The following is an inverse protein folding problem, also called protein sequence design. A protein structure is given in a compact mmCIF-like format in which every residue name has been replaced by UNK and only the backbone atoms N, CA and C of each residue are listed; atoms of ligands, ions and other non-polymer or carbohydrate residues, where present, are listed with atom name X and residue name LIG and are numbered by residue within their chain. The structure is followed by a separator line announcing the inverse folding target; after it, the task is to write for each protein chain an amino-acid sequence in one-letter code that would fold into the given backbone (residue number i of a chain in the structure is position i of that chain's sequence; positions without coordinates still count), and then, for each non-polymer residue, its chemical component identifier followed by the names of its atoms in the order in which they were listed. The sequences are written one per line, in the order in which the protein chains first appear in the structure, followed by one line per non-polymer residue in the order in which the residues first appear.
data_IF_200814850530
#
_entry.id   IF_200814850530
#
_cell.length_a   1.000
_cell.length_b   1.000
_cell.length_c   1.000
_cell.angle_alpha   90.00
_cell.angle_beta   90.00
_cell.angle_gamma   90.00
#
_symmetry.space_group_name_H-M   'P 1'
#
loop_
_entity.id
_entity.type
_entity.pdbx_description
1 polymer ?
#
# COMPACT_ATOMS: atom_id res chain seq x y z
N UNK A 1 -19.90 -49.96 -16.47
CA UNK A 1 -19.67 -48.48 -16.70
C UNK A 1 -19.55 -47.39 -16.12
N UNK A 2 -20.99 -47.44 -15.15
CA UNK A 2 -21.19 -46.53 -13.85
C UNK A 2 -19.97 -46.17 -13.09
N UNK A 3 -19.49 -47.29 -12.58
CA UNK A 3 -18.08 -47.57 -11.43
C UNK A 3 -16.81 -46.27 -11.92
N UNK A 4 -16.68 -46.69 -13.21
CA UNK A 4 -15.33 -45.85 -13.78
C UNK A 4 -15.38 -44.74 -14.07
N UNK A 5 -16.42 -44.39 -14.59
CA UNK A 5 -17.24 -42.84 -14.29
C UNK A 5 -17.58 -42.06 -13.00
N UNK A 6 -17.72 -42.97 -11.90
CA UNK A 6 -17.95 -42.31 -10.67
C UNK A 6 -16.69 -42.46 -9.97
N UNK A 7 -15.58 -43.38 -10.33
CA UNK A 7 -13.97 -42.93 -9.79
C UNK A 7 -13.52 -41.74 -10.52
N UNK A 8 -13.88 -41.25 -11.61
CA UNK A 8 -13.25 -40.05 -12.28
C UNK A 8 -14.12 -39.16 -12.12
N UNK A 9 -15.08 -39.00 -11.45
CA UNK A 9 -15.73 -37.54 -11.06
C UNK A 9 -15.29 -37.27 -9.71
N UNK A 10 -15.08 -38.61 -9.17
CA UNK A 10 -14.03 -38.71 -7.29
C UNK A 10 -13.18 -38.02 -7.81
N UNK A 11 -12.14 -38.44 -8.46
CA UNK A 11 -10.47 -37.87 -8.49
C UNK A 11 -10.65 -36.76 -8.82
N UNK A 12 -11.62 -36.19 -9.86
CA UNK A 12 -11.45 -34.66 -9.76
C UNK A 12 -12.18 -34.09 -8.84
N UNK A 13 -13.19 -33.96 -8.28
CA UNK A 13 -13.62 -33.59 -7.06
C UNK A 13 -12.16 -33.65 -6.12
N UNK A 14 -12.04 -34.53 -5.84
CA UNK A 14 -10.74 -34.38 -4.88
C UNK A 14 -9.40 -33.80 -5.42
N UNK A 15 -8.97 -33.63 -6.55
CA UNK A 15 -8.02 -33.08 -6.90
C UNK A 15 -8.68 -31.27 -6.73
N UNK A 16 -9.57 -30.99 -6.89
CA UNK A 16 -10.22 -29.91 -7.47
C UNK A 16 -10.26 -29.30 -5.52
N UNK A 17 -10.49 -30.03 -4.83
CA UNK A 17 -10.86 -30.09 -3.23
C UNK A 17 -9.35 -29.74 -2.64
N UNK A 18 -8.92 -30.35 -2.88
CA UNK A 18 -6.86 -30.11 -2.75
C UNK A 18 -6.67 -28.93 -3.48
N UNK A 19 -6.81 -28.77 -4.14
CA UNK A 19 -6.13 -27.59 -4.80
C UNK A 19 -6.60 -26.76 -4.24
N UNK A 20 -7.82 -26.11 -4.05
CA UNK A 20 -8.62 -25.63 -3.19
C UNK A 20 -8.25 -24.86 -1.66
N UNK A 21 -7.93 -26.08 -0.95
CA UNK A 21 -7.59 -26.14 0.38
C UNK A 21 -6.02 -25.77 0.55
N UNK A 22 -5.23 -26.42 -0.46
CA UNK A 22 -3.80 -25.96 -0.46
C UNK A 22 -3.89 -24.27 -0.83
N UNK A 23 -4.30 -23.78 -1.77
CA UNK A 23 -4.40 -22.32 -2.30
C UNK A 23 -5.38 -21.57 -0.97
N UNK A 24 -6.35 -21.95 -0.32
CA UNK A 24 -6.28 -21.44 0.86
C UNK A 24 -5.34 -20.87 2.12
N UNK A 25 -5.17 -22.41 2.19
CA UNK A 25 -4.03 -22.50 3.14
C UNK A 25 -2.57 -21.40 2.55
N UNK A 26 -2.30 -21.62 1.64
CA UNK A 26 -1.20 -20.43 0.74
C UNK A 26 -1.69 -19.50 1.15
N UNK A 27 -3.18 -18.53 0.74
CA UNK A 27 -3.64 -17.18 1.16
C UNK A 27 -3.66 -17.30 2.58
N UNK A 28 -3.50 -18.04 3.70
CA UNK A 28 -3.54 -17.65 5.00
C UNK A 28 -2.07 -17.33 5.46
N UNK A 29 -1.30 -18.13 4.78
CA UNK A 29 0.49 -17.33 5.03
C UNK A 29 0.42 -16.72 4.84
N UNK A 30 0.07 -15.80 3.81
CA UNK A 30 0.41 -14.57 3.20
C UNK A 30 0.46 -13.33 4.37
N UNK A 31 -0.47 -13.13 5.46
CA UNK A 31 -0.47 -12.66 6.57
C UNK A 31 0.76 -12.80 7.17
N UNK A 32 1.37 -13.78 7.46
CA UNK A 32 2.61 -14.01 8.02
C UNK A 32 3.87 -13.02 7.21
N UNK A 33 3.67 -13.14 5.75
CA UNK A 33 5.02 -12.32 5.29
C UNK A 33 4.97 -10.88 5.25
N UNK A 34 4.04 -10.18 5.65
CA UNK A 34 3.97 -8.69 6.04
C UNK A 34 4.32 -8.31 7.09
N UNK A 35 4.86 -6.89 7.68
CA UNK A 35 5.10 -6.19 8.77
C UNK A 35 3.66 -6.28 9.78
N UNK A 36 3.65 -6.22 10.89
CA UNK A 36 2.73 -6.12 12.04
C UNK A 36 1.79 -5.26 10.92
N UNK A 37 0.45 -5.37 11.42
CA UNK A 37 -1.00 -4.36 11.21
C UNK A 37 -0.55 -3.45 12.18
N UNK A 38 -0.60 -2.24 11.73
CA UNK A 38 0.00 -1.24 12.51
C UNK A 38 -1.28 0.32 12.48
N UNK A 39 -2.11 0.13 11.21
CA UNK A 39 -3.40 1.07 11.07
C UNK A 39 -4.44 0.39 10.41
N UNK A 40 -5.75 1.18 10.55
CA UNK A 40 -6.96 0.38 10.55
C UNK A 40 -7.41 -0.22 8.73
N UNK A 41 -6.38 0.55 8.17
CA UNK A 41 -6.48 0.78 6.65
C UNK A 41 -5.39 -0.80 6.07
N UNK A 42 -4.39 -0.77 6.65
CA UNK A 42 -3.51 -2.12 6.84
C UNK A 42 -4.65 -3.66 7.29
N UNK A 43 -5.41 -3.43 7.53
CA UNK A 43 -6.00 -4.59 7.97
C UNK A 43 -6.76 -5.12 6.25
N UNK A 44 -7.06 -4.01 5.81
CA UNK A 44 -8.24 -4.21 4.40
C UNK A 44 -6.72 -4.88 3.29
N UNK A 45 -5.91 -3.99 3.43
CA UNK A 45 -5.38 -4.25 2.39
C UNK A 45 -4.57 -5.59 2.56
N UNK A 46 -3.80 -6.35 3.74
CA UNK A 46 -3.47 -7.27 4.12
C UNK A 46 -5.14 -8.66 3.55
N UNK A 47 -6.09 -8.65 3.97
CA UNK A 47 -7.21 -8.93 3.25
C UNK A 47 -7.11 -8.81 1.81
N UNK A 48 -6.34 -8.23 1.09
CA UNK A 48 -7.04 -8.46 -0.29
C UNK A 48 -5.79 -8.83 -0.93
N UNK A 49 -4.56 -8.85 -0.08
CA UNK A 49 -3.57 -9.31 -0.53
C UNK A 49 -3.58 -10.75 -0.10
N UNK A 50 -3.98 -11.43 1.05
CA UNK A 50 -4.37 -12.93 1.29
C UNK A 50 -5.38 -13.43 0.51
N UNK A 51 -6.33 -12.93 -0.40
CA UNK A 51 -7.26 -13.18 -1.23
C UNK A 51 -6.33 -13.24 -2.59
N UNK A 52 -5.65 -12.28 -3.18
CA UNK A 52 -4.88 -12.11 -4.12
C UNK A 52 -3.85 -13.41 -4.57
N UNK A 53 -3.72 -13.31 -3.36
CA UNK A 53 -2.28 -14.92 -3.10
C UNK A 53 -3.15 -16.18 -3.03
N UNK A 54 -4.37 -16.32 -2.93
CA UNK A 54 -5.42 -17.36 -2.27
C UNK A 54 -5.61 -17.83 -4.41
N UNK A 55 -5.87 -16.71 -4.73
CA UNK A 55 -6.55 -17.10 -6.47
C UNK A 55 -5.32 -16.91 -7.26
N UNK A 56 -4.00 -16.03 -6.84
CA UNK A 56 -2.92 -16.62 -7.65
C UNK A 56 -2.14 -18.42 -7.42
N UNK A 57 -2.56 -18.48 -6.08
CA UNK A 57 -1.42 -19.95 -6.10
C UNK A 57 -2.53 -20.94 -6.68
N UNK A 58 -3.99 -20.74 -6.44
CA UNK A 58 -4.93 -21.32 -7.26
C UNK A 58 -4.90 -21.94 -8.76
N UNK A 59 -4.55 -20.49 -9.33
CA UNK A 59 -4.65 -20.79 -11.03
C UNK A 59 -3.01 -21.01 -10.78
N UNK A 60 -1.86 -21.02 -10.65
CA UNK A 60 -0.60 -21.37 -10.56
C UNK A 60 -0.66 -22.68 -10.51
N UNK A 61 -0.86 -23.28 -9.33
CA UNK A 61 -0.93 -24.75 -9.25
C UNK A 61 -1.50 -25.50 -10.13
N UNK A 62 -2.85 -25.14 -10.25
CA UNK A 62 -4.08 -25.76 -11.49
C UNK A 62 -2.85 -25.90 -12.75
N UNK A 63 -2.39 -24.67 -13.23
CA UNK A 63 -1.72 -24.77 -14.41
C UNK A 63 -0.41 -25.64 -14.43
N UNK A 64 0.82 -25.09 -13.45
CA UNK A 64 1.78 -25.84 -13.86
C UNK A 64 1.57 -27.42 -13.45
N UNK A 65 0.41 -27.79 -12.66
CA UNK A 65 -0.17 -29.46 -11.83
C UNK A 65 -0.33 -29.95 -13.63
N UNK A 66 -1.18 -29.19 -14.09
CA UNK A 66 -1.58 -29.68 -15.34
C UNK A 66 -0.36 -29.90 -16.43
N UNK A 67 0.12 -29.05 -16.52
CA UNK A 67 1.44 -28.95 -17.22
C UNK A 67 2.70 -30.21 -16.97
N UNK A 68 2.77 -30.17 -15.63
CA UNK A 68 3.26 -31.30 -14.98
C UNK A 68 3.03 -32.90 -14.84
N UNK A 69 1.93 -32.67 -15.29
CA UNK A 69 0.87 -33.89 -15.82
C UNK A 69 1.17 -34.47 -16.70
N UNK A 70 0.99 -33.42 -18.46
CA UNK A 70 1.08 -33.63 -19.57
C UNK A 70 2.53 -34.36 -20.02
N UNK A 71 3.63 -33.85 -19.13
CA UNK A 71 5.34 -33.88 -19.19
C UNK A 71 5.11 -35.04 -18.47
N UNK A 72 4.98 -36.00 -17.26
CA UNK A 72 5.31 -36.83 -17.02
C UNK A 72 4.50 -37.99 -17.90
N UNK A 73 3.07 -37.83 -17.96
CA UNK A 73 2.33 -39.13 -18.28
C UNK A 73 1.97 -39.08 -19.82
N UNK A 74 2.07 -37.79 -20.60
CA UNK A 74 2.26 -38.14 -22.13
C UNK A 74 2.98 -37.58 -22.74
N UNK A 75 4.16 -38.09 -22.09
CA UNK A 75 5.63 -38.10 -22.98
C UNK A 75 5.81 -39.07 -24.17
N UNK A 76 6.25 -38.62 -24.95
CA UNK A 76 6.61 -39.77 -26.32
C UNK A 76 7.38 -40.22 -25.74
N UNK A 77 7.42 -41.75 -25.99
CA UNK A 77 8.20 -42.88 -26.27
C UNK A 77 9.64 -42.63 -27.14
N UNK A 78 10.95 -43.15 -26.77
CA UNK A 78 12.33 -43.18 -27.26
C UNK A 78 12.28 -43.60 -28.39
N UNK A 79 12.26 -42.98 -29.51
CA UNK A 79 12.22 -43.46 -30.61
C UNK A 79 10.58 -42.93 -31.64
N UNK A 80 9.70 -42.79 -31.07
CA UNK A 80 8.50 -42.32 -31.68
C UNK A 80 7.94 -41.12 -31.99
N UNK A 81 7.89 -40.62 -33.06
CA UNK A 81 7.91 -39.27 -33.84
C UNK A 81 6.68 -39.24 -34.34
N UNK A 82 5.37 -39.93 -33.75
CA UNK A 82 4.05 -39.73 -34.37
C UNK A 82 3.17 -39.06 -33.83
N UNK A 83 3.01 -37.84 -33.93
CA UNK A 83 2.41 -36.45 -33.62
C UNK A 83 0.84 -37.21 -32.85
N UNK A 84 0.73 -36.67 -31.54
CA UNK A 84 -0.87 -37.11 -30.97
C UNK A 84 -1.64 -36.61 -31.86
N UNK A 85 -3.06 -37.55 -31.75
CA UNK A 85 -4.48 -36.94 -32.47
C UNK A 85 -4.60 -35.88 -32.53
N UNK A 86 -5.14 -34.85 -34.06
CA UNK A 86 -5.46 -33.81 -34.09
C UNK A 86 -6.69 -33.71 -33.14
N UNK A 87 -6.60 -32.83 -31.96
CA UNK A 87 -7.88 -32.71 -31.57
C UNK A 87 -8.39 -31.05 -31.44
N UNK A 88 -9.36 -30.38 -32.64
CA UNK A 88 -9.61 -29.07 -32.55
C UNK A 88 -11.01 -28.95 -32.42
N UNK A 89 -10.70 -28.05 -31.31
CA UNK A 89 -12.63 -26.87 -31.27
C UNK A 89 -13.23 -27.24 -30.12
N UNK A 90 -13.56 -26.44 -29.18
CA UNK A 90 -14.87 -26.95 -28.24
C UNK A 90 -15.35 -25.77 -27.78
N UNK A 91 -16.08 -25.33 -28.56
CA UNK A 91 -16.91 -23.79 -28.51
C UNK A 91 -17.11 -23.90 -26.83
N UNK A 92 -18.04 -24.98 -26.26
CA UNK A 92 -18.43 -25.34 -24.78
C UNK A 92 -17.20 -24.45 -23.52
N UNK A 93 -15.97 -25.26 -24.28
CA UNK A 93 -14.30 -24.67 -23.27
C UNK A 93 -14.08 -23.72 -23.26
N UNK A 94 -14.35 -23.05 -25.04
CA UNK A 94 -13.77 -22.08 -25.28
C UNK A 94 -14.99 -21.05 -24.71
N UNK A 95 -16.19 -20.89 -24.61
CA UNK A 95 -16.99 -19.94 -23.89
C UNK A 95 -16.71 -19.94 -22.45
N UNK A 96 -16.69 -20.94 -21.75
CA UNK A 96 -16.39 -21.24 -19.60
C UNK A 96 -15.13 -20.41 -19.91
N UNK A 97 -13.90 -20.81 -20.51
CA UNK A 97 -12.43 -19.98 -19.85
C UNK A 97 -12.75 -18.64 -20.48
N UNK A 98 -13.43 -18.23 -21.36
CA UNK A 98 -13.45 -16.54 -21.47
C UNK A 98 -14.30 -16.18 -20.98
N UNK A 99 -15.54 -16.40 -20.22
CA UNK A 99 -16.24 -16.04 -19.73
C UNK A 99 -15.70 -15.47 -18.36
N UNK A 100 -15.29 -16.41 -17.65
CA UNK A 100 -14.97 -16.83 -16.16
C UNK A 100 -13.37 -15.62 -15.96
N UNK A 101 -12.72 -15.36 -16.69
CA UNK A 101 -11.71 -14.38 -16.53
C UNK A 101 -12.40 -12.66 -16.36
N UNK A 102 -13.54 -13.10 -17.52
CA UNK A 102 -13.72 -11.86 -17.78
C UNK A 102 -14.82 -10.99 -16.49
N UNK A 103 -15.41 -12.14 -16.18
CA UNK A 103 -16.52 -12.07 -15.12
C UNK A 103 -15.57 -11.63 -13.47
N UNK A 104 -14.82 -11.75 -13.45
CA UNK A 104 -13.54 -12.39 -12.52
C UNK A 104 -13.32 -10.87 -12.53
N UNK A 105 -12.68 -10.40 -13.57
CA UNK A 105 -11.96 -9.35 -13.62
C UNK A 105 -12.89 -8.15 -13.49
N UNK A 106 -14.18 -7.85 -13.94
CA UNK A 106 -15.05 -6.97 -13.18
C UNK A 106 -15.84 -7.13 -12.28
N UNK A 107 -15.67 -8.44 -11.33
CA UNK A 107 -15.78 -8.31 -10.16
C UNK A 107 -14.78 -7.67 -9.08
N UNK A 108 -14.26 -8.00 -9.64
CA UNK A 108 -12.32 -6.93 -8.95
C UNK A 108 -12.28 -5.84 -9.13
N UNK A 109 -12.68 -5.28 -9.75
CA UNK A 109 -12.66 -4.07 -10.64
C UNK A 109 -13.86 -2.87 -9.40
N UNK A 110 -14.70 -4.15 -9.14
CA UNK A 110 -15.93 -3.29 -8.52
C UNK A 110 -15.75 -3.14 -7.08
N UNK A 111 -15.24 -4.05 -6.67
CA UNK A 111 -14.80 -4.68 -5.18
C UNK A 111 -13.95 -3.45 -4.54
N UNK A 112 -12.70 -3.77 -5.64
CA UNK A 112 -11.42 -2.37 -5.48
C UNK A 112 -12.18 -1.02 -5.42
N UNK A 113 -12.71 -1.11 -6.33
CA UNK A 113 -13.49 0.90 -6.28
C UNK A 113 -14.40 0.74 -4.55
N UNK A 114 -15.14 0.09 -4.55
CA UNK A 114 -15.76 -0.21 -3.23
C UNK A 114 -14.70 0.03 -1.74
N UNK A 115 -13.59 -0.54 -2.03
CA UNK A 115 -12.75 -0.49 -0.89
C UNK A 115 -11.30 1.06 -0.85
N UNK A 116 -11.29 1.71 -2.12
CA UNK A 116 -10.58 2.71 -2.12
C UNK A 116 -11.34 3.97 -1.53
N UNK A 117 -12.87 3.71 -1.60
CA UNK A 117 -14.17 4.78 -1.22
C UNK A 117 -13.94 4.25 0.22
N UNK A 118 -14.02 3.49 0.85
CA UNK A 118 -13.87 3.21 2.76
C UNK A 118 -12.62 3.85 3.09
N UNK A 119 -11.27 3.83 2.26
CA UNK A 119 -10.14 3.44 3.03
C UNK A 119 -10.28 5.61 2.92
N UNK A 120 -10.88 6.16 2.24
CA UNK A 120 -10.96 7.32 2.36
C UNK A 120 -9.62 8.56 2.56
N UNK A 121 -8.54 7.49 2.03
CA UNK A 121 -7.03 8.09 2.44
C UNK A 121 -7.05 9.58 1.79
N UNK A 122 -7.38 10.12 0.95
CA UNK A 122 -7.28 11.62 0.49
C UNK A 122 -8.35 12.50 1.43
N UNK A 123 -8.80 12.35 2.53
CA UNK A 123 -9.66 13.20 3.36
C UNK A 123 -11.48 13.11 2.08
N UNK A 124 -12.07 14.16 2.54
CA UNK A 124 -13.53 14.56 1.80
C UNK A 124 -12.87 14.44 0.26
N UNK A 125 -13.47 13.72 -0.56
CA UNK A 125 -13.26 13.93 -2.38
C UNK A 125 -13.16 15.18 -2.78
N UNK A 126 -12.72 16.50 -2.10
CA UNK A 126 -12.82 17.95 -3.26
C UNK A 126 -12.21 17.18 -4.13
N UNK A 127 -12.94 16.70 -5.22
CA UNK A 127 -12.38 16.77 -6.52
C UNK A 127 -12.24 18.27 -7.07
N UNK A 128 -10.94 18.47 -6.85
CA UNK A 128 -10.52 19.46 -7.64
C UNK A 128 -10.29 19.17 -9.04
N UNK A 129 -11.45 19.51 -9.65
CA UNK A 129 -11.72 19.45 -11.09
C UNK A 129 -10.79 20.57 -11.61
N UNK A 130 -9.61 20.32 -12.33
CA UNK A 130 -8.51 21.21 -13.07
C UNK A 130 -9.66 21.25 -14.13
N UNK A 131 -10.35 23.10 -13.58
CA UNK A 131 -10.61 23.90 -14.54
C UNK A 131 -9.64 24.01 -16.19
N UNK A 132 -9.92 23.05 -16.54
CA UNK A 132 -8.75 23.21 -18.45
C UNK A 132 -10.15 24.31 -18.78
N UNK A 133 -9.00 25.50 -19.56
CA UNK A 133 -10.00 26.45 -20.08
C UNK A 133 -9.75 26.12 -21.73
N UNK A 134 -11.24 25.06 -21.92
CA UNK A 134 -11.74 25.34 -23.17
C UNK A 134 -12.69 23.88 -23.36
N UNK A 135 -14.04 23.86 -23.44
CA UNK A 135 -14.48 23.39 -24.67
C UNK A 135 -15.28 22.01 -23.16
N UNK A 136 -17.14 22.43 -23.22
CA UNK A 136 -17.55 21.35 -23.34
C UNK A 136 -18.25 21.29 -21.48
N UNK A 137 -19.28 21.63 -21.06
CA UNK A 137 -20.00 21.13 -19.92
C UNK A 137 -20.55 20.27 -19.85
N UNK A 138 -19.76 19.35 -18.57
CA UNK A 138 -20.25 18.10 -18.32
C UNK A 138 -21.22 18.10 -17.37
N UNK A 139 -22.88 18.17 -17.96
CA UNK A 139 -23.70 18.15 -16.77
C UNK A 139 -23.40 17.93 -15.44
N UNK A 140 -23.02 18.75 -14.58
CA UNK A 140 -22.69 18.43 -13.08
C UNK A 140 -24.44 17.96 -12.50
N UNK A 141 -24.27 17.03 -12.28
CA UNK A 141 -25.09 15.71 -11.39
C UNK A 141 -25.11 17.20 -10.20
N UNK A 142 -26.73 17.41 -10.11
CA UNK A 142 -26.67 18.72 -8.94
C UNK A 142 -25.85 17.67 -7.46
N UNK A 143 -25.48 19.01 -6.18
CA UNK A 143 -24.41 18.49 -4.96
C UNK A 143 -25.84 17.67 -4.71
N UNK A 144 -25.61 16.55 -4.42
CA UNK A 144 -26.60 16.18 -3.51
C UNK A 144 -25.47 16.73 -2.14
N UNK A 145 -26.45 17.01 -1.49
CA UNK A 145 -26.04 17.95 -0.30
C UNK A 145 -26.28 16.61 0.85
N UNK A 146 -24.82 15.60 0.89
CA UNK A 146 -24.64 14.37 1.74
C UNK A 146 -24.57 15.74 2.87
N UNK A 147 -25.10 14.91 4.08
CA UNK A 147 -25.11 15.64 5.31
C UNK A 147 -23.90 15.47 6.33
N UNK A 148 -23.13 17.02 5.95
CA UNK A 148 -21.82 17.07 6.70
C UNK A 148 -22.27 16.35 8.13
N UNK A 149 -21.59 14.71 8.11
CA UNK A 149 -22.06 14.28 9.69
C UNK A 149 -20.94 15.15 10.06
N UNK A 150 -21.54 15.52 11.21
CA UNK A 150 -21.15 16.68 12.48
C UNK A 150 -20.60 15.37 13.77
N UNK A 151 -20.32 14.32 13.49
CA UNK A 151 -19.81 13.72 14.42
C UNK A 151 -18.54 12.70 14.24
N UNK A 152 -17.55 13.86 13.18
CA UNK A 152 -16.25 13.38 12.97
C UNK A 152 -15.89 13.61 14.45
N UNK A 153 -15.07 12.56 15.07
CA UNK A 153 -14.37 12.65 16.10
C UNK A 153 -12.94 13.85 15.71
N UNK A 154 -11.94 14.43 16.67
CA UNK A 154 -11.18 15.56 16.06
C UNK A 154 -10.22 14.83 15.42
N UNK A 155 -9.89 15.26 14.07
CA UNK A 155 -8.95 14.58 13.26
C UNK A 155 -7.51 15.25 13.56
N UNK A 156 -6.51 14.72 14.21
CA UNK A 156 -4.72 14.98 14.70
C UNK A 156 -4.54 15.89 13.23
N UNK A 157 -4.20 16.79 13.16
CA UNK A 157 -3.26 17.66 11.81
C UNK A 157 -2.08 17.77 12.32
N UNK A 158 -1.34 17.22 11.03
CA UNK A 158 -0.30 17.07 11.37
C UNK A 158 0.98 17.84 9.78
N UNK A 159 1.44 19.15 9.49
CA UNK A 159 2.27 18.90 8.33
C UNK A 159 3.58 18.00 8.45
N UNK A 160 3.41 17.85 7.16
CA UNK A 160 4.83 16.85 6.67
C UNK A 160 5.44 17.76 5.65
N UNK A 161 6.98 17.98 5.89
CA UNK A 161 7.77 18.66 5.00
C UNK A 161 8.62 17.81 4.61
N UNK A 162 8.82 17.40 3.29
CA UNK A 162 10.23 16.68 2.85
C UNK A 162 11.30 17.38 2.31
N UNK A 163 12.72 17.10 2.67
CA UNK A 163 13.34 17.89 1.93
C UNK A 163 14.57 16.85 1.65
N UNK A 164 15.40 16.90 0.39
CA UNK A 164 16.50 16.66 0.65
C UNK A 164 17.60 16.65 1.46
N UNK A 165 17.79 15.50 2.72
CA UNK A 165 17.50 14.18 2.71
C UNK A 165 17.08 14.49 4.46
N UNK A 166 15.59 14.67 4.61
CA UNK A 166 14.84 14.99 5.86
C UNK A 166 13.72 15.26 6.19
N UNK A 167 13.19 14.78 7.13
CA UNK A 167 11.27 14.81 7.39
C UNK A 167 11.55 16.04 8.71
N UNK A 168 10.37 16.87 8.08
CA UNK A 168 10.12 17.85 9.62
C UNK A 168 8.36 17.44 9.72
N UNK A 169 8.18 17.14 10.60
CA UNK A 169 6.60 16.90 11.17
C UNK A 169 6.55 18.16 12.23
N UNK A 170 5.53 18.80 11.86
CA UNK A 170 5.01 20.32 11.98
C UNK A 170 3.48 20.46 13.25
N UNK A 171 3.29 20.20 13.64
CA UNK A 171 2.17 20.00 14.78
C UNK A 171 1.38 21.49 15.45
N UNK A 172 0.88 22.03 14.09
CA UNK A 172 0.63 23.34 14.53
C UNK A 172 -0.48 23.77 15.98
N UNK A 173 -1.19 23.16 16.64
CA UNK A 173 -1.65 22.80 17.22
C UNK A 173 -1.17 23.55 18.63
N UNK A 174 -0.01 23.32 19.03
CA UNK A 174 1.51 23.52 19.66
C UNK A 174 2.42 24.13 19.17
N UNK A 175 3.03 24.21 18.03
CA UNK A 175 3.89 24.71 17.19
C UNK A 175 4.90 24.34 17.18
N UNK A 176 5.01 22.99 17.48
CA UNK A 176 6.20 21.81 17.90
C UNK A 176 6.47 21.39 16.26
N UNK A 177 7.85 21.27 16.35
CA UNK A 177 8.48 20.20 15.12
C UNK A 177 9.31 19.15 15.74
N UNK A 178 9.45 18.23 14.89
CA UNK A 178 10.02 17.18 15.26
C UNK A 178 10.67 16.34 13.99
N UNK A 179 11.47 16.03 14.21
CA UNK A 179 12.11 14.55 13.48
C UNK A 179 11.53 13.53 13.25
N UNK A 180 11.35 12.96 14.28
CA UNK A 180 10.37 12.26 14.83
C UNK A 180 8.33 11.82 14.52
N UNK A 181 7.84 11.11 13.71
CA UNK A 181 6.43 11.60 13.59
C UNK A 181 5.69 11.05 15.01
N UNK A 182 5.01 11.54 15.88
CA UNK A 182 4.48 10.65 16.89
C UNK A 182 2.73 10.86 16.35
N UNK A 183 1.99 9.92 16.95
CA UNK A 183 0.81 9.69 16.78
C UNK A 183 0.12 9.05 17.70
N UNK A 184 -1.31 9.70 18.06
CA UNK A 184 -2.20 9.47 19.41
C UNK A 184 -2.85 7.97 18.11
N UNK A 185 -2.73 6.67 19.17
CA UNK A 185 -3.75 5.12 18.91
C UNK A 185 -5.18 5.72 19.13
N UNK A 186 -5.50 4.88 17.99
CA UNK A 186 -7.14 4.67 17.61
C UNK A 186 -7.74 6.01 17.30
N UNK A 187 -6.75 7.21 16.64
CA UNK A 187 -7.40 8.22 16.54
C UNK A 187 -7.45 8.84 14.95
N UNK A 188 -7.98 9.11 14.15
CA UNK A 188 -7.76 9.84 12.55
C UNK A 188 -6.95 10.51 12.67
N UNK A 189 -5.74 10.61 11.78
CA UNK A 189 -4.70 11.81 11.61
C UNK A 189 -4.92 11.90 10.17
N UNK A 190 -4.65 13.42 10.28
CA UNK A 190 -4.40 13.69 8.80
C UNK A 190 -3.03 14.32 8.42
N UNK A 191 -2.51 13.83 7.47
CA UNK A 191 -0.81 14.82 7.25
C UNK A 191 -1.21 15.23 6.17
N UNK A 192 -0.75 16.94 5.96
CA UNK A 192 -0.37 17.89 4.78
C UNK A 192 0.77 17.53 4.17
N UNK A 193 1.21 16.71 3.89
CA UNK A 193 2.40 16.63 2.60
C UNK A 193 2.79 17.44 1.73
N UNK A 194 3.97 18.20 1.99
CA UNK A 194 4.87 18.95 1.08
C UNK A 194 6.19 18.78 0.97
N UNK A 195 6.58 18.72 -0.33
CA UNK A 195 7.97 18.82 -0.77
C UNK A 195 8.54 20.43 -0.94
N UNK A 196 9.48 20.86 -0.39
CA UNK A 196 10.71 21.83 -0.83
C UNK A 196 11.23 22.24 -2.22
N UNK A 197 11.74 20.69 -2.47
CA UNK A 197 12.83 20.16 -3.70
C UNK A 197 12.26 19.64 -4.88
N UNK A 198 11.99 17.84 -4.72
CA UNK A 198 12.07 16.86 -5.89
C UNK A 198 10.52 15.57 -5.15
N UNK A 199 10.75 15.04 -6.27
CA UNK A 199 9.97 14.58 -5.25
C UNK A 199 10.24 13.22 -4.18
N UNK A 200 9.24 13.03 -3.26
CA UNK A 200 9.42 11.79 -2.48
C UNK A 200 8.52 11.61 -2.20
N UNK A 201 8.56 10.30 -1.30
CA UNK A 201 7.21 9.48 -1.29
C UNK A 201 7.40 8.79 0.52
N UNK A 202 6.57 9.22 1.16
CA UNK A 202 6.24 9.28 2.44
C UNK A 202 5.71 7.56 2.65
N UNK A 203 6.22 6.47 3.14
CA UNK A 203 6.11 5.30 3.04
C UNK A 203 6.41 4.56 4.47
N UNK A 204 5.24 3.77 5.43
CA UNK A 204 5.49 3.03 6.71
C UNK A 204 4.79 1.60 6.34
N UNK A 205 5.94 1.24 6.26
CA UNK A 205 5.92 -0.61 5.80
C UNK A 205 4.62 -1.16 6.75
N UNK A 206 4.44 -0.88 7.96
CA UNK A 206 3.40 -1.44 9.00
C UNK A 206 2.30 -1.01 8.51
N UNK A 207 1.63 -0.06 8.03
CA UNK A 207 0.30 0.76 7.89
C UNK A 207 0.02 0.39 6.40
N UNK A 208 0.62 -0.17 5.56
CA UNK A 208 0.70 -0.43 4.66
C UNK A 208 0.42 0.65 3.49
N UNK A 209 0.36 1.84 4.00
CA UNK A 209 0.34 2.97 3.36
C UNK A 209 1.16 3.59 2.76
N UNK A 210 1.09 4.27 1.49
CA UNK A 210 2.07 4.90 0.97
C UNK A 210 1.49 6.26 -0.39
N UNK A 211 2.08 7.58 -0.17
CA UNK A 211 1.57 8.72 -0.80
C UNK A 211 2.87 8.91 -1.40
N UNK A 212 2.75 9.23 -2.37
CA UNK A 212 3.73 10.40 -3.44
C UNK A 212 3.85 12.02 -2.81
N UNK A 213 4.65 12.62 -2.90
CA UNK A 213 4.72 14.13 -2.27
C UNK A 213 5.45 14.33 -3.77
N UNK A 214 4.08 15.74 -3.63
CA UNK A 214 4.86 16.29 -5.20
C UNK A 214 5.39 18.01 -4.99
N UNK A 215 6.28 18.58 -5.12
CA UNK A 215 6.66 19.77 -5.28
C UNK A 215 5.73 20.82 -5.51
N UNK A 216 5.17 21.98 -4.97
CA UNK A 216 4.04 23.16 -5.35
C UNK A 216 2.61 22.55 -5.18
N UNK A 217 2.45 21.19 -4.44
CA UNK A 217 1.40 20.77 -3.88
C UNK A 217 0.91 20.35 -2.59
N UNK A 218 0.30 20.33 -2.04
CA UNK A 218 -0.39 19.60 -1.11
C UNK A 218 -1.25 18.52 -0.97
N UNK A 219 -0.62 17.52 -0.73
CA UNK A 219 -1.25 15.82 -0.30
C UNK A 219 -2.12 16.05 0.89
N UNK A 220 -3.48 15.87 0.93
CA UNK A 220 -4.23 15.31 2.33
C UNK A 220 -4.12 13.87 2.22
N UNK A 221 -3.50 13.56 3.23
CA UNK A 221 -3.10 12.06 3.66
C UNK A 221 -3.62 11.45 4.52
N UNK A 222 -4.62 10.92 4.94
CA UNK A 222 -5.27 10.45 6.22
C UNK A 222 -5.34 8.79 6.36
N UNK A 223 -5.28 8.35 7.61
CA UNK A 223 -5.23 6.76 8.19
C UNK A 223 -5.40 7.23 9.98
N UNK A 224 -5.52 5.94 10.54
CA UNK A 224 -6.04 5.41 11.60
C UNK A 224 -4.56 4.69 12.35
N UNK A 225 -3.63 4.87 13.11
CA UNK A 225 -2.86 4.01 13.63
C UNK A 225 -3.69 3.32 14.80
N UNK A 226 -3.40 2.26 14.59
CA UNK A 226 -4.23 0.49 15.45
C UNK A 226 -3.19 0.15 16.81
N UNK A 227 -1.48 0.42 16.62
CA UNK A 227 -1.13 -0.68 17.34
C UNK A 227 0.51 0.15 17.79
N UNK A 228 0.32 0.11 18.79
CA UNK A 228 1.34 1.02 19.66
C UNK A 228 2.60 0.76 19.24
N UNK A 229 3.46 1.22 19.38
CA UNK A 229 4.73 0.96 19.07
C UNK A 229 5.86 1.85 18.44
N UNK A 230 6.87 1.37 18.00
CA UNK A 230 7.84 2.29 17.38
C UNK A 230 7.98 1.66 15.84
N UNK A 231 7.70 2.22 14.57
CA UNK A 231 7.89 1.94 13.11
C UNK A 231 8.78 2.82 12.96
N UNK A 232 9.25 2.39 11.17
CA UNK A 232 10.12 3.04 10.49
C UNK A 232 8.95 3.81 9.37
N UNK A 233 9.86 4.99 9.06
CA UNK A 233 9.22 5.52 7.72
C UNK A 233 10.30 5.34 6.88
N UNK A 234 10.01 5.40 5.72
CA UNK A 234 11.02 5.33 4.86
C UNK A 234 10.75 5.98 3.08
N UNK A 235 11.34 6.71 2.68
CA UNK A 235 11.50 7.59 1.38
C UNK A 235 11.46 6.18 0.39
N UNK A 236 10.03 6.72 -0.19
CA UNK A 236 9.98 5.24 -1.52
C UNK A 236 9.69 6.08 -2.79
N UNK A 237 10.33 7.06 -2.67
CA UNK A 237 10.76 8.14 -4.44
C UNK A 237 11.93 8.05 -4.35
N UNK A 238 12.56 7.65 -5.12
CA UNK A 238 13.79 8.21 -5.50
C UNK A 238 14.17 9.70 -5.39
N UNK A 239 14.67 10.33 -4.57
CA UNK A 239 15.38 11.37 -4.48
C UNK A 239 16.50 12.06 -4.05
N UNK A 240 18.04 11.00 -5.05
CA UNK A 240 18.26 11.52 -5.15
C UNK A 240 19.80 10.93 -4.23
N UNK A 241 21.16 11.17 -4.38
CA UNK A 241 22.34 10.33 -3.63
C UNK A 241 21.62 9.62 -2.42
N UNK A 242 21.35 10.25 -1.58
CA UNK A 242 20.85 9.78 -0.04
C UNK A 242 19.32 9.64 0.03
N UNK A 243 18.96 9.08 -0.78
CA UNK A 243 17.62 8.69 -0.54
C UNK A 243 17.22 7.38 0.35
N UNK A 244 18.57 6.14 0.26
CA UNK A 244 18.11 5.55 1.01
C UNK A 244 18.94 5.43 2.89
N UNK A 245 19.01 7.00 2.68
CA UNK A 245 19.18 7.56 4.46
C UNK A 245 18.05 8.20 5.03
N UNK A 246 16.90 9.09 4.00
CA UNK A 246 16.00 9.67 4.21
C UNK A 246 14.79 8.38 5.12
N UNK A 247 15.28 8.23 6.45
CA UNK A 247 14.16 7.70 7.49
C UNK A 247 14.14 8.48 8.50
N UNK A 248 13.08 8.17 9.22
CA UNK A 248 12.42 8.29 10.50
C UNK A 248 11.41 7.92 11.11
N UNK A 249 11.73 7.85 12.55
CA UNK A 249 11.06 6.76 13.47
C UNK A 249 9.86 7.57 13.43
N UNK A 250 8.57 6.73 13.06
CA UNK A 250 7.21 6.55 13.26
C UNK A 250 7.15 6.11 15.21
N UNK A 251 6.64 6.82 15.93
CA UNK A 251 6.08 6.82 17.14
C UNK A 251 4.55 6.90 17.34
N UNK A 252 3.63 5.21 17.88
CA UNK A 252 2.55 5.10 17.83
C UNK A 252 2.32 4.75 19.47
N UNK A 253 1.85 5.93 19.93
CA UNK A 253 1.39 6.19 21.51
C UNK A 253 0.38 6.63 22.07
N UNK A 254 0.26 6.37 23.26
CA UNK A 254 -1.21 6.15 23.98
C UNK A 254 -1.33 8.08 23.84
N UNK A 255 -2.94 8.61 23.59
CA UNK A 255 -3.41 9.97 23.60
C UNK A 255 -2.91 10.63 24.80
N UNK A 256 -3.06 10.04 25.65
CA UNK A 256 -2.34 10.28 26.90
C UNK A 256 -0.66 11.01 26.77
N UNK A 257 0.04 9.91 26.60
CA UNK A 257 1.67 10.25 26.34
C UNK A 257 1.62 11.05 25.05
N UNK A 258 0.47 10.66 23.82
CA UNK A 258 1.08 11.78 22.77
C UNK A 258 1.41 13.43 23.30
N UNK A 259 -0.14 13.35 24.23
CA UNK A 259 -0.33 14.83 24.93
C UNK A 259 0.68 15.08 26.00
N UNK A 260 1.43 14.40 26.60
CA UNK A 260 2.84 14.98 27.76
C UNK A 260 3.84 14.81 26.79
N UNK A 261 3.96 14.62 25.10
CA UNK A 261 4.65 14.46 24.47
C UNK A 261 4.93 15.66 24.50
N UNK A 262 4.11 16.08 23.00
CA UNK A 262 3.62 17.32 22.71
C UNK A 262 3.73 18.72 23.57
N UNK A 263 3.57 18.74 25.02
CA UNK A 263 3.66 19.60 25.95
C UNK A 263 5.13 19.87 26.32
N UNK A 264 5.62 18.78 26.33
CA UNK A 264 7.04 18.66 26.66
C UNK A 264 8.28 18.93 25.75
N UNK A 265 7.82 18.96 24.09
CA UNK A 265 8.34 19.45 23.22
C UNK A 265 8.02 20.41 22.73
N UNK A 266 7.26 21.37 23.02
CA UNK A 266 6.81 22.99 23.09
C UNK A 266 7.61 23.27 23.83
N UNK A 267 8.30 22.96 25.21
CA UNK A 267 9.25 23.87 25.92
C UNK A 267 10.22 23.75 25.52
N UNK A 268 11.00 22.40 24.45
CA UNK A 268 12.53 22.75 24.00
C UNK A 268 12.63 23.86 23.03
N UNK A 269 13.90 24.45 23.11
CA UNK A 269 14.83 25.11 22.15
C UNK A 269 14.74 24.39 20.70
N UNK A 270 14.05 24.72 19.64
CA UNK A 270 14.95 24.37 18.46
C UNK A 270 16.09 23.93 18.32
N UNK A 271 16.65 22.81 17.79
CA UNK A 271 18.08 22.61 17.66
C UNK A 271 17.79 21.58 16.18
N UNK A 272 19.17 22.00 15.64
CA UNK A 272 19.21 20.83 14.43
C UNK A 272 19.43 19.15 15.32
N UNK A 273 18.14 18.70 13.92
CA UNK A 273 18.29 17.36 13.36
C UNK A 273 19.21 16.67 13.31
N UNK A 274 19.46 15.76 13.68
CA UNK A 274 20.10 14.71 13.32
C UNK A 274 20.53 14.25 11.67
N UNK A 275 20.88 14.29 10.87
CA UNK A 275 20.80 14.63 9.65
C UNK A 275 22.13 13.82 8.66
N UNK A 276 22.13 12.10 8.28
CA UNK A 276 23.39 11.39 7.90
C UNK A 276 23.71 11.87 6.61
N UNK A 277 23.10 12.39 5.69
CA UNK A 277 23.36 13.20 4.32
C UNK A 277 24.19 13.85 4.41
N UNK A 278 23.76 14.92 5.55
CA UNK A 278 24.95 16.15 5.69
C UNK A 278 26.53 15.78 6.32
N UNK A 279 26.18 14.65 7.16
CA UNK A 279 27.42 14.21 8.17
C UNK A 279 27.99 13.60 6.75
N UNK A 280 27.97 12.89 6.26
CA UNK A 280 28.44 11.97 5.15
C UNK A 280 29.15 13.12 3.37
N UNK A 281 27.93 14.19 3.33
CA UNK A 281 28.26 14.78 1.83
C UNK A 281 29.68 15.76 2.98
N UNK A 282 29.77 15.85 3.82
CA UNK A 282 31.00 16.82 4.54
C UNK A 282 32.45 16.08 4.31
N UNK A 283 32.30 14.47 4.85
CA UNK A 283 33.09 13.63 4.48
C UNK A 283 33.58 13.07 3.41
N UNK A 284 32.56 13.62 1.79
CA UNK A 284 32.98 12.66 1.26
C UNK A 284 33.93 13.79 0.22
N UNK A 285 34.67 13.15 -0.25
CA UNK A 285 36.19 13.37 -1.24
C UNK A 285 35.80 13.24 -2.66
N UNK A 286 35.77 13.86 -3.41
CA UNK A 286 35.75 13.60 -4.99
C UNK A 286 34.68 13.52 -5.73
N UNK A 287 33.25 13.19 -5.19
CA UNK A 287 32.45 12.96 -5.63
C UNK A 287 31.19 14.19 -5.94
N UNK A 288 30.96 14.51 -7.05
CA UNK A 288 30.04 15.36 -7.61
C UNK A 288 28.63 15.16 -7.05
N UNK A 289 28.14 15.28 -5.82
CA UNK A 289 26.94 14.70 -5.86
C UNK A 289 26.10 16.43 -5.19
N UNK A 290 24.67 16.18 -5.61
CA UNK A 290 23.74 17.16 -4.85
C UNK A 290 24.27 17.48 -3.31
N UNK A 291 24.03 18.90 -2.90
CA UNK A 291 24.57 19.60 -1.45
C UNK A 291 22.53 19.22 -0.54
N UNK A 292 23.31 18.29 0.59
CA UNK A 292 21.81 18.32 1.45
C UNK A 292 21.44 19.17 1.58
N UNK A 293 19.96 19.84 2.11
CA UNK A 293 19.46 20.58 2.41
C UNK A 293 19.63 20.99 3.89
N UNK A 294 19.94 21.96 4.69
CA UNK A 294 20.47 22.05 5.75
C UNK A 294 19.79 21.64 6.62
N UNK A 295 20.38 20.82 7.71
CA UNK A 295 19.61 19.99 8.67
C UNK A 295 18.35 21.03 9.26
N UNK A 296 16.77 20.84 9.40
CA UNK A 296 16.12 21.26 10.07
C UNK A 296 16.23 21.73 11.51
N UNK A 297 15.81 23.20 11.93
CA UNK A 297 15.95 23.44 13.37
C UNK A 297 14.13 22.68 13.75
N UNK A 298 14.24 21.80 14.78
CA UNK A 298 13.09 21.13 15.41
C UNK A 298 13.00 20.95 17.10
N UNK A 299 12.16 21.37 17.32
CA UNK A 299 12.41 21.11 19.10
C UNK A 299 12.44 19.50 19.47
N UNK A 300 11.93 18.73 18.98
CA UNK A 300 12.59 17.27 19.16
C UNK A 300 13.35 16.67 17.92
N UNK A 301 14.84 16.42 17.99
CA UNK A 301 15.93 16.14 17.32
C UNK A 301 15.79 14.68 17.05
N UNK A 302 14.71 13.73 18.16
CA UNK A 302 15.50 12.22 18.07
C UNK A 302 16.73 11.93 19.58
#
# INVERSE_FOLDING_TARGET
MKIQKLLKILTFATSAIALTTTSLWIGKQAYSWLPPQAAAESRLVDDLISFLVTLGAFIFLGVTGTLMYSVIFHRAKKGEIADGPPIEGNITLEVVWTAIPIMLVLWIAGYSYQIYEQMGIQGPNEHVHFRMPMGMESAYAAPKDAPVDTTTEPIEKIDVLAKQWAWVFHYPEKNVTSSELHLPANKRVRLALQSEDVLHGLYVPAFRLKQDIVPNQTIDFEFTPIRLGKYQLTDSQYSGTYFATMQADVVVESPEDYQQWLTKAATRKPSPAKNQAVSEYAQADGWTTVAPAAPPLVNYPG
#
